data_IF_463617357740
#
_entry.id   IF_463617357740
#
_cell.length_a   1.000
_cell.length_b   1.000
_cell.length_c   1.000
_cell.angle_alpha   90.00
_cell.angle_beta   90.00
_cell.angle_gamma   90.00
#
_symmetry.space_group_name_H-M   'P 1'
#
loop_
_entity.id
_entity.type
_entity.pdbx_description
1 polymer ?
#
# COMPACT_ATOMS: atom_id res chain seq x y z
N UNK A 1 18.38 -4.51 28.84
CA UNK A 1 18.68 -3.78 28.14
C UNK A 1 18.99 -3.90 26.70
N UNK A 2 19.72 -5.67 27.04
CA UNK A 2 19.68 -6.28 25.55
C UNK A 2 18.58 -6.33 24.40
N UNK A 3 17.65 -6.55 24.95
CA UNK A 3 16.30 -6.17 23.99
C UNK A 3 16.05 -4.95 22.89
N UNK A 4 16.36 -3.93 23.63
CA UNK A 4 16.39 -2.56 22.69
C UNK A 4 17.82 -2.60 21.38
N UNK A 5 18.94 -3.34 22.07
CA UNK A 5 20.08 -3.21 21.60
C UNK A 5 20.00 -3.58 20.15
N UNK A 6 19.11 -5.03 20.32
CA UNK A 6 19.06 -6.22 19.53
C UNK A 6 17.94 -5.54 18.14
N UNK A 7 16.57 -4.73 18.62
CA UNK A 7 15.41 -4.52 17.90
C UNK A 7 16.28 -3.16 17.42
N UNK A 8 17.36 -2.54 17.44
CA UNK A 8 17.35 -1.32 16.58
C UNK A 8 18.36 -1.96 15.76
N UNK A 9 19.12 -3.00 15.93
CA UNK A 9 20.17 -3.42 14.83
C UNK A 9 19.24 -4.55 13.74
N UNK A 10 18.31 -4.62 14.25
CA UNK A 10 17.15 -5.09 13.36
C UNK A 10 16.57 -4.28 12.28
N UNK A 11 15.94 -3.42 13.18
CA UNK A 11 15.65 -2.11 12.75
C UNK A 11 16.44 -1.12 11.05
N UNK A 12 18.50 -1.49 11.83
CA UNK A 12 18.79 -0.64 10.94
C UNK A 12 19.07 -1.73 9.66
N UNK A 13 19.39 -2.67 10.33
CA UNK A 13 19.71 -4.23 8.69
C UNK A 13 18.79 -3.80 7.87
N UNK A 14 17.41 -3.79 8.44
CA UNK A 14 15.62 -2.91 7.27
C UNK A 14 16.16 -1.93 6.79
N UNK A 15 16.78 -0.55 7.41
CA UNK A 15 16.40 0.28 6.89
C UNK A 15 17.58 0.38 5.49
N UNK A 16 18.80 -0.53 6.01
CA UNK A 16 19.77 -0.59 5.10
C UNK A 16 19.39 -0.95 3.82
N UNK A 17 18.85 -2.10 3.78
CA UNK A 17 18.25 -2.26 2.29
C UNK A 17 16.98 -1.70 1.45
N UNK A 18 16.94 -0.24 2.18
CA UNK A 18 16.14 0.99 1.62
C UNK A 18 17.02 1.54 1.23
N UNK A 19 18.26 1.61 1.28
CA UNK A 19 19.07 2.41 0.61
C UNK A 19 19.51 1.89 -0.45
N UNK A 20 19.17 0.66 -1.30
CA UNK A 20 19.55 0.15 -2.76
C UNK A 20 18.69 1.08 -3.66
N UNK A 21 19.10 0.82 -5.77
CA UNK A 21 18.87 1.54 -5.78
C UNK A 21 17.58 1.37 -6.60
N UNK A 22 16.56 0.00 -5.96
CA UNK A 22 15.46 -0.07 -6.80
C UNK A 22 14.61 1.10 -5.83
N UNK A 23 15.18 1.99 -4.74
CA UNK A 23 13.97 2.75 -3.87
C UNK A 23 14.48 4.56 -4.72
N UNK A 24 13.78 5.11 -4.65
CA UNK A 24 13.89 6.58 -5.19
C UNK A 24 14.73 7.46 -4.52
N UNK A 25 15.51 8.61 -4.71
CA UNK A 25 16.45 9.19 -4.28
C UNK A 25 16.08 9.91 -3.02
N UNK A 26 14.53 10.68 -2.67
CA UNK A 26 13.85 10.94 -1.61
C UNK A 26 13.94 10.24 -0.35
N UNK A 27 14.00 8.97 -0.95
CA UNK A 27 13.27 7.61 0.28
C UNK A 27 14.68 7.38 0.87
N UNK A 28 15.58 6.88 -0.24
CA UNK A 28 16.99 6.91 0.21
C UNK A 28 17.34 7.81 1.29
N UNK A 29 17.22 9.33 1.17
CA UNK A 29 17.42 10.30 1.82
C UNK A 29 16.89 10.21 3.03
N UNK A 30 15.85 10.20 3.17
CA UNK A 30 14.77 10.15 4.30
C UNK A 30 15.42 9.07 5.31
N UNK A 31 15.63 7.82 4.84
CA UNK A 31 16.12 6.58 5.50
C UNK A 31 17.71 6.88 5.75
N UNK A 32 18.18 7.18 5.42
CA UNK A 32 19.62 7.46 5.69
C UNK A 32 19.78 8.71 6.65
N UNK A 33 18.63 9.34 7.00
CA UNK A 33 18.59 10.74 7.80
C UNK A 33 18.17 10.09 9.24
N UNK A 34 17.04 9.11 9.19
CA UNK A 34 17.38 8.29 10.45
C UNK A 34 17.90 7.16 10.65
N UNK A 35 18.81 6.82 10.05
CA UNK A 35 20.12 5.74 10.45
C UNK A 35 21.16 6.89 11.09
N UNK A 36 21.63 8.11 10.49
CA UNK A 36 22.74 8.91 10.68
C UNK A 36 21.86 9.38 12.10
N UNK A 37 20.98 9.40 12.80
CA UNK A 37 20.09 10.29 13.66
C UNK A 37 20.86 9.72 15.29
N UNK A 38 21.53 10.09 15.81
CA UNK A 38 21.58 9.32 17.45
C UNK A 38 20.55 9.01 18.07
N UNK A 39 19.18 9.64 17.71
CA UNK A 39 18.15 8.98 18.43
C UNK A 39 16.98 7.81 17.26
N UNK A 40 17.23 7.16 17.55
CA UNK A 40 16.82 5.50 16.50
C UNK A 40 14.94 5.77 17.17
N UNK A 41 14.27 6.39 18.02
CA UNK A 41 12.81 6.14 18.04
C UNK A 41 11.94 6.44 17.02
N UNK A 42 12.52 7.33 15.50
CA UNK A 42 12.07 7.35 14.20
C UNK A 42 12.68 5.96 13.37
N UNK A 43 13.43 5.70 13.91
CA UNK A 43 13.82 4.65 13.04
C UNK A 43 13.24 2.88 13.64
N UNK A 44 12.66 2.87 14.52
CA UNK A 44 12.55 1.70 15.17
C UNK A 44 11.03 2.15 15.10
N UNK A 45 10.30 3.28 14.76
CA UNK A 45 8.84 3.00 14.44
C UNK A 45 8.51 2.77 12.99
N UNK A 46 9.61 3.44 12.34
CA UNK A 46 9.25 2.93 10.61
C UNK A 46 9.61 1.46 10.25
N UNK A 47 10.72 1.03 11.14
CA UNK A 47 10.93 -0.69 10.81
C UNK A 47 11.23 -1.25 11.10
N UNK A 48 10.57 -1.37 12.84
CA UNK A 48 10.28 -2.72 13.85
C UNK A 48 9.15 -3.79 13.23
N UNK A 49 8.61 -4.05 12.54
CA UNK A 49 7.66 -4.82 11.81
C UNK A 49 7.05 -4.11 10.21
N UNK A 50 6.71 -4.97 9.75
CA UNK A 50 6.04 -4.79 8.09
C UNK A 50 4.42 -4.46 8.79
N UNK A 51 3.89 -3.78 7.92
CA UNK A 51 2.38 -3.01 7.82
C UNK A 51 1.85 -4.03 7.49
N UNK A 52 0.61 -4.73 8.08
CA UNK A 52 0.03 -6.11 7.60
C UNK A 52 -1.63 -5.81 7.24
N UNK A 53 -2.01 -6.58 6.65
CA UNK A 53 -3.55 -6.44 6.51
C UNK A 53 -4.05 -6.75 7.59
N UNK A 54 -5.28 -5.60 8.48
CA UNK A 54 -5.81 -5.87 9.26
C UNK A 54 -7.11 -6.26 8.96
N UNK A 55 -8.65 -6.01 9.76
CA UNK A 55 -9.95 -6.74 9.27
C UNK A 55 -10.38 -5.53 8.41
N UNK A 56 -9.64 -4.67 8.37
CA UNK A 56 -10.33 -2.93 7.67
C UNK A 56 -9.18 -2.92 6.59
N UNK A 57 -8.57 -3.92 6.02
CA UNK A 57 -7.24 -3.57 5.13
C UNK A 57 -6.02 -3.50 5.83
N UNK A 58 -5.00 -3.02 4.90
CA UNK A 58 -3.86 -2.10 5.40
C UNK A 58 -3.87 -0.53 5.39
N UNK A 59 -3.75 -0.19 6.41
CA UNK A 59 -3.68 1.25 7.21
C UNK A 59 -2.73 1.56 7.97
N UNK A 60 -1.97 2.76 7.86
CA UNK A 60 -0.65 3.22 8.65
C UNK A 60 -0.87 4.03 8.32
N UNK A 61 0.43 5.32 9.15
CA UNK A 61 0.99 6.52 9.33
C UNK A 61 1.80 6.35 7.60
N UNK A 62 1.75 7.50 6.78
CA UNK A 62 2.59 7.90 5.41
C UNK A 62 3.95 7.96 6.01
N UNK A 63 4.96 7.46 5.26
CA UNK A 63 5.83 7.94 5.00
C UNK A 63 7.38 6.85 5.13
N UNK A 64 8.47 6.99 5.46
CA UNK A 64 9.44 5.93 4.80
C UNK A 64 9.34 4.84 5.60
N UNK A 65 9.57 3.58 5.26
CA UNK A 65 9.60 2.25 6.15
C UNK A 65 8.52 0.87 6.36
N UNK A 66 8.95 -0.05 6.76
CA UNK A 66 7.81 -1.13 6.32
C UNK A 66 6.70 -1.21 7.05
N UNK A 67 6.99 -0.49 8.09
CA UNK A 67 5.77 0.50 9.32
C UNK A 67 4.82 1.16 8.98
N UNK A 68 4.94 1.79 7.21
CA UNK A 68 4.25 2.92 7.00
C UNK A 68 3.50 2.65 5.45
N UNK A 69 2.50 3.71 5.16
CA UNK A 69 2.14 3.77 4.27
C UNK A 69 2.52 4.52 3.38
N UNK A 70 3.41 3.97 2.09
CA UNK A 70 4.34 4.26 0.67
C UNK A 70 4.09 3.64 -0.41
N UNK A 71 4.34 4.15 -1.61
CA UNK A 71 4.34 3.59 -2.70
C UNK A 71 4.57 2.28 -2.61
N UNK A 72 5.78 2.42 -2.10
CA UNK A 72 6.45 0.52 -2.07
C UNK A 72 5.67 -0.42 -1.46
N UNK A 73 5.25 -0.09 -0.15
CA UNK A 73 4.19 -1.20 0.47
C UNK A 73 2.90 -0.85 -0.35
N UNK A 74 2.27 0.06 -0.63
CA UNK A 74 1.01 -0.32 -1.66
C UNK A 74 1.09 -1.07 -3.06
N UNK A 75 2.27 -0.45 -3.67
CA UNK A 75 2.86 -1.83 -4.58
C UNK A 75 3.13 -3.04 -4.35
N UNK A 76 3.57 -3.83 -3.30
CA UNK A 76 3.71 -5.41 -2.64
C UNK A 76 2.35 -5.61 -2.49
N UNK A 77 1.45 -5.05 -1.80
CA UNK A 77 0.13 -5.40 -1.23
C UNK A 77 -0.53 -5.45 -2.57
N UNK A 78 -0.47 -4.49 -4.00
CA UNK A 78 -1.13 -4.81 -5.03
C UNK A 78 -0.38 -5.63 -5.52
N UNK A 79 0.81 -6.47 -6.00
CA UNK A 79 1.34 -7.25 -6.35
C UNK A 79 0.81 -8.99 -5.73
N UNK A 80 0.72 -8.61 -4.36
CA UNK A 80 0.22 -9.86 -3.76
C UNK A 80 -1.04 -9.92 -4.39
N UNK A 81 -1.90 -8.83 -4.63
CA UNK A 81 -3.60 -9.30 -4.87
C UNK A 81 -3.81 -9.61 -6.14
N UNK A 82 -2.82 -9.03 -6.72
CA UNK A 82 -2.43 -9.51 -8.15
C UNK A 82 -2.47 -11.05 -8.58
N UNK A 83 -1.19 -11.17 -8.03
CA UNK A 83 -1.06 -12.48 -7.59
C UNK A 83 -2.35 -13.52 -7.46
N UNK A 84 -3.17 -13.36 -5.81
CA UNK A 84 -4.29 -13.87 -5.67
C UNK A 84 -5.27 -13.98 -6.61
N UNK A 85 -5.77 -12.80 -7.48
CA UNK A 85 -6.51 -12.46 -8.58
C UNK A 85 -6.22 -13.81 -9.78
N UNK A 86 -5.22 -13.51 -10.41
CA UNK A 86 -4.96 -14.59 -11.84
C UNK A 86 -4.79 -16.06 -10.90
N UNK A 87 -4.57 -16.52 -9.88
CA UNK A 87 -4.85 -17.86 -9.24
C UNK A 87 -6.22 -18.16 -8.67
N UNK A 88 -6.84 -17.23 -8.48
CA UNK A 88 -8.81 -17.44 -8.29
C UNK A 88 -9.28 -17.97 -9.53
N UNK A 89 -9.12 -16.96 -10.12
CA UNK A 89 -9.86 -17.05 -11.57
C UNK A 89 -8.94 -17.93 -12.76
N UNK A 90 -8.28 -18.80 -13.06
CA UNK A 90 -7.34 -19.57 -13.53
C UNK A 90 -8.37 -19.73 -14.88
N UNK A 91 -7.83 -19.38 -16.34
CA UNK A 91 -8.13 -18.89 -17.66
C UNK A 91 -8.75 -18.09 -17.99
N UNK A 92 -9.40 -17.15 -17.13
CA UNK A 92 -10.07 -15.88 -17.33
C UNK A 92 -9.28 -14.62 -18.24
N UNK A 93 -9.08 -14.53 -19.01
CA UNK A 93 -8.49 -13.64 -19.68
C UNK A 93 -8.84 -12.00 -19.48
N UNK A 94 -10.04 -11.62 -19.24
CA UNK A 94 -10.12 -10.18 -19.23
C UNK A 94 -10.58 -9.96 -17.04
N UNK A 95 -9.89 -10.28 -16.77
CA UNK A 95 -10.12 -10.22 -15.38
C UNK A 95 -9.80 -8.35 -15.28
N UNK A 96 -10.50 -8.15 -14.18
CA UNK A 96 -10.93 -6.76 -14.60
C UNK A 96 -11.20 -5.90 -12.76
N UNK A 97 -10.66 -4.95 -12.42
CA UNK A 97 -10.77 -4.24 -11.16
C UNK A 97 -11.24 -2.90 -11.10
N UNK A 98 -11.62 -2.22 -10.22
CA UNK A 98 -11.84 -1.00 -10.29
C UNK A 98 -11.49 -0.58 -9.12
N UNK A 99 -10.82 0.67 -9.09
CA UNK A 99 -9.71 1.50 -8.66
C UNK A 99 -10.53 2.79 -7.60
N UNK A 100 -10.35 3.06 -6.82
CA UNK A 100 -10.84 4.74 -6.59
C UNK A 100 -9.85 4.90 -5.30
N UNK A 101 -10.22 6.42 -4.95
CA UNK A 101 -9.39 7.03 -3.53
C UNK A 101 -10.05 8.51 -2.86
N UNK A 102 -10.49 8.12 -1.64
CA UNK A 102 -10.69 9.22 -1.04
C UNK A 102 -9.95 10.31 -1.10
N UNK A 103 -10.21 11.02 -0.16
CA UNK A 103 -9.66 12.69 -0.35
C UNK A 103 -8.76 12.62 1.40
N UNK A 104 -7.38 11.83 0.83
CA UNK A 104 -6.12 11.67 1.69
C UNK A 104 -4.92 12.33 0.63
N UNK A 105 -4.06 12.39 1.48
CA UNK A 105 -2.51 12.72 0.91
C UNK A 105 -2.57 12.04 0.35
N UNK A 106 -1.39 12.28 -0.91
CA UNK A 106 -0.68 10.82 -1.84
C UNK A 106 -2.05 10.03 -2.02
N UNK A 107 -3.56 10.16 -2.22
CA UNK A 107 -4.30 9.11 -1.93
C UNK A 107 -4.25 8.92 -4.15
N UNK A 108 -4.27 9.91 -4.78
CA UNK A 108 -4.03 9.73 -6.02
C UNK A 108 -2.91 8.85 -6.56
N UNK A 109 -2.13 9.40 -5.91
CA UNK A 109 -0.29 8.68 -6.43
C UNK A 109 -0.55 7.29 -5.40
N UNK A 110 -1.22 6.93 -5.29
CA UNK A 110 -1.54 5.49 -4.47
C UNK A 110 -2.12 4.92 -5.14
N UNK A 111 -3.20 5.59 -5.49
CA UNK A 111 -4.19 4.89 -6.90
C UNK A 111 -3.65 4.29 -8.16
N UNK A 112 -2.81 5.73 -8.69
CA UNK A 112 -1.91 4.72 -9.85
C UNK A 112 -1.18 3.97 -9.41
N UNK A 113 -0.45 4.29 -8.64
CA UNK A 113 0.46 2.74 -8.47
C UNK A 113 0.11 1.85 -7.83
N UNK A 114 -1.65 1.59 -7.96
CA UNK A 114 -2.39 0.33 -7.76
C UNK A 114 -2.44 0.09 -8.78
N UNK A 115 -3.41 0.97 -10.12
CA UNK A 115 -3.75 0.69 -11.21
C UNK A 115 -2.26 0.52 -12.45
N UNK A 116 -1.36 0.56 -12.06
CA UNK A 116 0.16 0.31 -12.85
C UNK A 116 0.62 -0.75 -12.12
N UNK A 117 0.33 -1.45 -11.16
CA UNK A 117 1.10 -2.82 -10.98
C UNK A 117 -0.45 -3.32 -11.24
N UNK A 118 -1.44 -3.65 -11.24
CA UNK A 118 -2.92 -4.43 -11.58
C UNK A 118 -2.64 -4.26 -13.66
N UNK A 119 -2.47 -3.44 -14.00
CA UNK A 119 -2.46 -3.05 -15.47
C UNK A 119 -1.03 -4.02 -15.80
N UNK A 120 0.21 -4.06 -14.92
CA UNK A 120 1.49 -4.49 -15.17
C UNK A 120 1.71 -6.19 -15.39
N UNK A 121 0.27 -6.86 -14.79
CA UNK A 121 -0.05 -7.72 -14.60
C UNK A 121 -1.04 -8.36 -15.59
N UNK A 122 -1.58 -7.73 -16.58
CA UNK A 122 -2.65 -8.19 -17.58
C UNK A 122 -3.75 -8.06 -17.19
N UNK A 123 -3.81 -7.19 -15.87
CA UNK A 123 -5.07 -7.26 -15.39
C UNK A 123 -5.54 -5.55 -15.70
N UNK A 124 -7.12 -5.71 -15.99
CA UNK A 124 -8.08 -4.90 -16.66
C UNK A 124 -8.18 -3.47 -15.59
N UNK A 125 -7.76 -2.00 -15.95
CA UNK A 125 -7.94 -1.95 -14.37
C UNK A 125 -9.49 -0.50 -14.82
N UNK A 126 -10.18 -0.10 -14.27
CA UNK A 126 -11.37 0.72 -14.22
C UNK A 126 -10.66 1.98 -12.96
N UNK A 127 -9.77 2.59 -13.41
CA UNK A 127 -9.43 3.71 -12.36
C UNK A 127 -10.88 5.56 -12.22
N UNK A 128 -10.89 5.58 -11.45
CA UNK A 128 -11.66 6.52 -11.11
C UNK A 128 -10.87 7.63 -11.17
N UNK A 129 -11.37 8.88 -12.30
CA UNK A 129 -10.70 10.18 -12.48
C UNK A 129 -10.71 11.10 -11.44
N UNK A 130 -11.52 11.15 -10.33
CA UNK A 130 -11.87 11.78 -9.30
C UNK A 130 -12.10 11.16 -7.82
N UNK A 131 -12.35 11.81 -6.97
CA UNK A 131 -12.65 11.42 -5.76
C UNK A 131 -13.77 10.73 -5.66
N UNK A 132 -13.82 9.95 -4.92
CA UNK A 132 -14.99 8.93 -5.02
C UNK A 132 -15.14 8.26 -3.46
N UNK A 133 -16.62 8.31 -2.92
CA UNK A 133 -16.97 7.30 -2.02
C UNK A 133 -16.79 5.96 -1.68
N UNK A 134 -16.34 5.66 -0.95
CA UNK A 134 -16.35 3.49 -0.55
C UNK A 134 -17.56 3.05 -1.66
N UNK A 135 -18.77 3.23 -1.21
CA UNK A 135 -20.29 2.95 -1.61
C UNK A 135 -20.20 3.12 -3.32
N UNK A 136 -19.31 4.05 -4.07
CA UNK A 136 -19.70 4.08 -5.20
C UNK A 136 -18.36 3.27 -5.99
N UNK A 137 -17.41 2.57 -5.01
CA UNK A 137 -16.20 1.57 -5.50
C UNK A 137 -17.05 0.17 -5.12
N UNK A 138 -17.87 0.02 -4.11
CA UNK A 138 -18.59 -1.41 -4.12
C UNK A 138 -19.52 -1.65 -5.37
N UNK A 139 -20.12 -0.56 -5.63
CA UNK A 139 -21.04 -0.31 -6.72
C UNK A 139 -20.50 -0.35 -8.22
N UNK A 140 -19.38 -0.10 -8.43
CA UNK A 140 -18.56 0.02 -9.63
C UNK A 140 -18.60 -1.63 -9.69
N UNK A 141 -17.89 -2.20 -8.96
CA UNK A 141 -16.59 -3.40 -8.59
C UNK A 141 -18.36 -4.31 -9.62
N UNK A 142 -19.29 -4.42 -8.74
CA UNK A 142 -20.80 -5.42 -9.36
C UNK A 142 -21.29 -4.86 -10.76
N UNK A 143 -21.02 -3.07 -10.96
CA UNK A 143 -21.94 -2.82 -12.45
C UNK A 143 -21.17 -3.40 -13.80
N UNK A 144 -19.80 -3.27 -13.37
CA UNK A 144 -18.91 -3.52 -14.59
C UNK A 144 -18.30 -4.58 -14.42
N UNK A 145 -18.88 -6.02 -13.24
CA UNK A 145 -18.59 -7.53 -13.46
C UNK A 145 -17.13 -7.71 -13.20
N UNK A 146 -16.61 -6.84 -12.45
CA UNK A 146 -15.34 -6.83 -11.92
C UNK A 146 -14.54 -7.55 -10.99
N UNK A 147 -14.12 -8.62 -11.10
CA UNK A 147 -13.50 -9.83 -9.97
C UNK A 147 -12.58 -8.67 -8.72
N UNK A 148 -12.41 -8.03 -8.53
CA UNK A 148 -11.84 -7.24 -7.49
C UNK A 148 -12.30 -5.44 -7.90
N UNK A 149 -11.99 -4.69 -6.19
CA UNK A 149 -11.67 -3.38 -6.19
C UNK A 149 -10.72 -3.18 -4.83
N UNK A 150 -10.54 -1.99 -5.24
CA UNK A 150 -9.40 -1.00 -4.32
C UNK A 150 -9.65 0.34 -3.91
N UNK A 151 -9.92 0.69 -2.44
CA UNK A 151 -9.63 1.88 -2.19
C UNK A 151 -9.24 2.61 -1.46
N UNK A 152 -8.59 3.19 -2.07
CA UNK A 152 -6.91 4.49 -1.76
C UNK A 152 -8.17 5.13 -0.04
N UNK A 153 -7.98 4.61 0.91
CA UNK A 153 -8.62 5.49 2.21
C UNK A 153 -7.96 4.91 3.59
N UNK A 154 -8.30 5.96 4.38
CA UNK A 154 -8.08 5.68 5.81
C UNK A 154 -9.42 6.07 6.53
N UNK A 155 -10.67 6.04 6.12
CA UNK A 155 -11.53 6.44 6.68
C UNK A 155 -11.47 7.59 7.33
N UNK A 156 -12.05 7.42 8.37
CA UNK A 156 -11.62 8.18 10.03
C UNK A 156 -10.76 8.54 10.27
N UNK A 157 -9.39 7.92 10.31
CA UNK A 157 -8.09 8.40 10.98
C UNK A 157 -7.62 9.70 10.38
N UNK A 158 -6.96 10.47 11.39
CA UNK A 158 -5.92 11.69 11.61
C UNK A 158 -5.20 11.08 9.85
N UNK A 159 -5.10 12.67 9.44
CA UNK A 159 -4.70 13.05 7.92
C UNK A 159 -3.06 13.04 7.55
N UNK A 160 -2.43 12.13 8.56
CA UNK A 160 -1.27 11.64 8.68
C UNK A 160 -1.18 9.85 7.81
N UNK A 161 -2.59 9.40 7.85
CA UNK A 161 -2.91 7.94 7.68
C UNK A 161 -3.11 7.89 6.46
N UNK A 162 -3.06 6.95 5.62
CA UNK A 162 -4.08 6.37 4.46
C UNK A 162 -3.79 4.78 4.41
N UNK A 163 -4.23 4.28 3.41
CA UNK A 163 -4.92 2.98 3.83
C UNK A 163 -5.33 2.36 2.30
N UNK A 164 -5.38 0.82 2.61
CA UNK A 164 -5.72 0.04 1.13
C UNK A 164 -6.63 -0.78 1.77
N UNK A 165 -7.57 -0.53 1.04
CA UNK A 165 -8.89 -1.48 1.07
C UNK A 165 -9.17 -2.09 0.01
N UNK A 166 -9.49 -3.81 0.18
CA UNK A 166 -9.43 -4.87 -0.89
C UNK A 166 -10.99 -5.04 -0.54
N UNK A 167 -11.51 -5.10 -2.42
CA UNK A 167 -12.87 -5.63 -2.18
C UNK A 167 -12.67 -6.91 -3.29
N UNK A 168 -14.14 -7.60 -2.92
CA UNK A 168 -14.25 -8.66 -3.75
C UNK A 168 -15.12 -8.62 -4.99
N UNK A 169 -15.40 -9.52 -5.79
CA UNK A 169 -16.47 -9.44 -7.25
C UNK A 169 -17.97 -9.21 -6.35
N UNK A 170 -18.13 -9.28 -5.41
CA UNK A 170 -19.54 -9.11 -4.48
C UNK A 170 -19.89 -7.09 -4.28
N UNK A 171 -18.60 -6.89 -3.97
CA UNK A 171 -18.32 -5.57 -3.80
C UNK A 171 -17.96 -4.75 -1.89
N UNK A 172 -18.15 -6.70 -1.80
CA UNK A 172 -17.73 -6.82 -0.42
C UNK A 172 -16.20 -6.45 0.42
#
# INVERSE_FOLDING_TARGET
MGNNVELIAQCEAKAQAWLSPAFDEETRNAVQAMLDNEDKTALIDAFYQNLEFGTGGLRGIMGVGTNRMNKYIVGMATQGFANYLLKAFPGKNDIAVVVGHERRNNGRMFAETVADIFSANGIKVYLFEGLRPTPEISFAIRQLHCQAGVNVTASHNPREYNGYKAYWEDGA
#
